data_IF_642464677940
#
_entry.id   IF_642464677940
#
_cell.length_a   1.000
_cell.length_b   1.000
_cell.length_c   1.000
_cell.angle_alpha   90.00
_cell.angle_beta   90.00
_cell.angle_gamma   90.00
#
_symmetry.space_group_name_H-M   'P 1'
#
loop_
_entity.id
_entity.type
_entity.pdbx_description
1 polymer ?
#
# COMPACT_ATOMS: atom_id res chain seq x y z
N UNK A 1 -15.26 -12.41 -17.23
CA UNK A 1 -15.07 -11.40 -16.95
C UNK A 1 -14.91 -10.66 -17.98
N UNK A 2 -15.29 -9.73 -18.09
CA UNK A 2 -14.82 -8.53 -19.30
C UNK A 2 -13.59 -9.13 -19.43
N UNK A 3 -12.74 -9.49 -20.15
CA UNK A 3 -11.75 -10.69 -20.17
C UNK A 3 -10.03 -9.74 -20.04
N UNK A 4 -10.53 -9.62 -18.65
CA UNK A 4 -8.74 -8.86 -18.11
C UNK A 4 -7.65 -10.01 -18.56
N UNK A 5 -6.10 -9.88 -18.96
CA UNK A 5 -5.72 -10.93 -19.02
C UNK A 5 -5.36 -11.44 -17.79
N UNK A 6 -4.38 -12.69 -17.35
CA UNK A 6 -4.55 -13.44 -16.19
C UNK A 6 -3.42 -12.53 -15.60
N UNK A 7 -2.20 -12.21 -16.24
CA UNK A 7 -1.15 -11.77 -16.13
C UNK A 7 -1.47 -10.40 -14.87
N UNK A 8 -2.85 -9.53 -15.85
CA UNK A 8 -3.04 -7.90 -14.91
C UNK A 8 -3.46 -8.85 -13.66
N UNK A 9 -4.50 -9.53 -13.85
CA UNK A 9 -5.61 -9.99 -12.30
C UNK A 9 -3.98 -10.50 -11.55
N UNK A 10 -3.22 -11.20 -11.68
CA UNK A 10 -1.88 -11.39 -11.35
C UNK A 10 -1.25 -10.76 -10.46
N UNK A 11 -0.92 -9.29 -11.31
CA UNK A 11 -0.18 -8.23 -11.26
C UNK A 11 -0.95 -7.26 -9.86
N UNK A 12 -2.43 -7.04 -10.31
CA UNK A 12 -3.20 -6.70 -8.61
C UNK A 12 -2.89 -7.31 -7.62
N UNK A 13 -2.92 -8.97 -7.85
CA UNK A 13 -2.85 -9.32 -5.97
C UNK A 13 -1.79 -9.22 -5.61
N UNK A 14 -0.71 -9.42 -6.14
CA UNK A 14 1.19 -9.38 -5.87
C UNK A 14 0.69 -8.02 -5.51
N UNK A 15 1.02 -6.62 -6.10
CA UNK A 15 0.98 -5.58 -5.61
C UNK A 15 -0.01 -5.42 -3.90
N UNK A 16 -1.13 -5.77 -4.18
CA UNK A 16 -2.05 -6.07 -3.35
C UNK A 16 -1.41 -6.69 -1.84
N UNK A 17 -1.07 -8.04 -2.03
CA UNK A 17 -0.05 -8.60 -1.09
C UNK A 17 0.87 -7.21 0.02
N UNK A 18 2.22 -7.15 -1.60
CA UNK A 18 2.70 -6.10 -0.98
C UNK A 18 2.68 -4.82 -0.23
N UNK A 19 1.52 -4.58 -0.52
CA UNK A 19 0.75 -2.99 0.38
C UNK A 19 0.38 -3.51 1.28
N UNK A 20 -0.38 -4.65 2.16
CA UNK A 20 -0.70 -5.46 3.02
C UNK A 20 0.91 -5.60 3.94
N UNK A 21 1.98 -6.58 3.03
CA UNK A 21 3.55 -6.68 3.94
C UNK A 21 3.56 -4.82 4.08
N UNK A 22 3.87 -4.26 3.32
CA UNK A 22 4.19 -3.50 4.63
C UNK A 22 3.34 -2.31 5.25
N UNK A 23 2.43 -2.39 5.30
CA UNK A 23 1.74 -1.96 6.52
C UNK A 23 1.55 -2.61 7.89
N UNK A 24 1.88 -4.09 7.26
CA UNK A 24 2.32 -5.02 8.64
C UNK A 24 3.85 -4.64 9.16
N UNK A 25 5.01 -4.35 8.17
CA UNK A 25 5.85 -3.63 8.66
C UNK A 25 6.02 -2.39 8.98
N UNK A 26 5.34 -1.49 8.64
CA UNK A 26 4.96 -0.36 9.33
C UNK A 26 4.31 -0.13 10.51
N UNK A 27 3.46 -1.03 10.89
CA UNK A 27 2.43 -1.41 12.61
C UNK A 27 4.05 -2.02 13.09
N UNK A 28 5.09 -2.84 12.99
CA UNK A 28 5.74 -3.48 13.51
C UNK A 28 6.79 -2.73 14.19
N UNK A 29 7.32 -1.53 13.23
CA UNK A 29 8.12 -0.40 13.22
C UNK A 29 7.39 0.76 14.34
N UNK A 30 5.99 0.92 14.12
CA UNK A 30 5.60 1.84 15.61
C UNK A 30 5.93 1.10 16.76
N UNK A 31 4.86 0.02 16.65
CA UNK A 31 5.15 -0.79 17.86
C UNK A 31 6.85 -0.70 18.62
N UNK A 32 7.70 -1.21 17.88
CA UNK A 32 9.21 -1.33 18.08
C UNK A 32 9.57 0.16 18.71
N UNK A 33 9.14 1.35 17.64
CA UNK A 33 9.49 1.97 18.43
C UNK A 33 8.86 2.87 19.53
N UNK A 34 7.76 2.94 19.68
CA UNK A 34 6.78 2.79 21.31
C UNK A 34 7.21 1.85 22.30
N UNK A 35 7.07 1.07 22.07
CA UNK A 35 8.25 -0.25 23.20
C UNK A 35 10.00 0.37 23.91
N UNK A 36 10.67 0.68 22.80
CA UNK A 36 12.17 0.86 22.74
C UNK A 36 11.86 2.31 23.80
N UNK A 37 11.65 3.33 23.02
CA UNK A 37 11.69 4.51 23.47
C UNK A 37 10.35 5.45 23.83
N UNK A 38 9.31 4.58 23.96
CA UNK A 38 7.76 5.11 24.50
C UNK A 38 7.28 6.64 23.73
N UNK A 39 6.35 7.24 23.94
CA UNK A 39 6.03 8.65 23.08
C UNK A 39 6.69 9.92 24.02
N UNK A 40 7.83 10.35 22.67
CA UNK A 40 8.06 11.53 23.49
C UNK A 40 8.42 12.37 22.13
N UNK A 41 9.00 13.89 22.74
CA UNK A 41 8.74 15.09 21.59
C UNK A 41 10.29 14.41 20.78
N UNK A 42 10.99 13.67 20.47
CA UNK A 42 11.87 13.19 19.76
C UNK A 42 11.18 11.91 19.17
N UNK A 43 10.43 11.02 19.07
CA UNK A 43 9.29 10.04 18.40
C UNK A 43 8.47 10.37 17.97
N UNK A 44 7.56 11.77 18.47
CA UNK A 44 6.29 12.06 17.68
C UNK A 44 6.83 12.40 16.12
N UNK A 45 7.63 12.99 15.72
CA UNK A 45 7.46 13.28 14.11
C UNK A 45 7.64 11.77 13.24
N UNK A 46 8.10 10.73 14.13
CA UNK A 46 8.26 9.55 13.17
C UNK A 46 7.02 8.65 13.52
N UNK A 47 6.27 8.93 14.39
CA UNK A 47 5.04 7.98 14.73
C UNK A 47 4.14 8.91 13.91
N UNK A 48 3.85 10.33 13.73
CA UNK A 48 3.33 10.79 12.59
C UNK A 48 3.74 10.49 11.10
N UNK A 49 4.97 10.11 11.13
CA UNK A 49 5.40 9.48 9.55
C UNK A 49 5.10 8.12 8.92
N UNK A 50 4.78 7.43 10.15
CA UNK A 50 4.59 6.17 10.14
C UNK A 50 3.00 6.08 9.95
N UNK A 51 2.17 6.68 10.62
CA UNK A 51 0.82 7.30 10.32
C UNK A 51 0.50 7.75 8.77
N UNK A 52 1.15 8.60 8.37
CA UNK A 52 1.17 9.14 7.05
C UNK A 52 1.37 7.68 6.31
N UNK A 53 2.40 6.90 6.19
CA UNK A 53 2.91 5.78 5.06
C UNK A 53 1.60 4.98 5.22
N UNK A 54 1.21 4.23 6.57
CA UNK A 54 0.12 3.64 6.94
C UNK A 54 -1.42 3.93 5.58
N UNK A 55 -1.82 5.09 6.41
CA UNK A 55 -2.81 5.95 5.09
C UNK A 55 -2.56 5.80 3.77
N UNK A 56 -1.25 6.09 3.39
CA UNK A 56 -0.43 6.31 1.81
C UNK A 56 -1.19 4.63 1.51
N UNK A 57 -0.60 3.90 1.89
CA UNK A 57 -0.89 2.47 1.54
C UNK A 57 -2.14 1.95 1.59
N UNK A 58 -2.86 2.35 2.62
CA UNK A 58 -4.70 1.62 2.21
C UNK A 58 -5.30 2.37 1.28
N UNK A 59 -4.71 3.48 0.64
CA UNK A 59 -5.59 4.24 -0.18
C UNK A 59 -5.32 3.11 -1.63
N UNK A 60 -4.40 2.52 -2.47
CA UNK A 60 -4.15 1.72 -3.40
C UNK A 60 -4.82 0.62 -3.10
N UNK A 61 -4.44 0.14 -2.32
CA UNK A 61 -5.37 -1.60 -1.45
C UNK A 61 -6.58 -1.28 -1.73
N UNK A 62 -7.69 -0.23 -0.92
CA UNK A 62 -8.62 -0.55 -1.20
C UNK A 62 -8.99 -0.31 -2.58
N UNK A 63 -8.47 0.89 -3.02
CA UNK A 63 -9.33 0.95 -4.37
C UNK A 63 -9.21 -0.14 -5.43
N UNK A 64 -7.81 -0.79 -5.23
CA UNK A 64 -7.44 -2.07 -6.54
C UNK A 64 -8.36 -3.01 -6.03
N UNK A 65 -9.05 -3.55 -5.00
CA UNK A 65 -9.90 -4.53 -4.80
C UNK A 65 -11.24 -4.22 -5.12
N UNK A 66 -11.66 -2.87 -4.95
CA UNK A 66 -13.03 -1.93 -5.27
C UNK A 66 -13.02 -2.28 -7.12
N UNK A 67 -11.89 -1.89 -7.52
CA UNK A 67 -11.63 -1.57 -9.25
C UNK A 67 -12.05 -2.99 -9.70
N UNK A 68 -10.87 -4.11 -9.36
CA UNK A 68 -11.02 -5.17 -9.70
C UNK A 68 -12.25 -5.78 -9.65
N UNK A 69 -13.64 -6.16 -8.19
CA UNK A 69 -14.40 -6.51 -8.44
C UNK A 69 -15.68 -5.75 -9.42
N UNK A 70 -15.37 -4.35 -9.36
CA UNK A 70 -16.28 -3.89 -10.44
C UNK A 70 -16.31 -4.09 -12.06
N UNK A 71 -14.68 -4.86 -12.32
CA UNK A 71 -14.55 -5.27 -13.83
C UNK A 71 -14.85 -6.78 -13.81
N UNK A 72 -14.68 -7.71 -12.77
CA UNK A 72 -15.74 -9.18 -12.69
C UNK A 72 -16.82 -8.59 -12.98
N UNK A 73 -17.73 -7.62 -12.37
CA UNK A 73 -18.84 -7.96 -12.05
C UNK A 73 -19.88 -6.97 -13.85
N UNK A 74 -18.81 -6.76 -14.52
CA UNK A 74 -18.98 -5.91 -15.83
C UNK A 74 -18.86 -6.54 -16.92
N UNK A 75 -20.48 -6.79 -17.58
CA UNK A 75 -20.86 -7.71 -18.44
C UNK A 75 -21.54 -6.96 -19.49
N UNK A 76 -20.79 -7.59 -20.69
CA UNK A 76 -20.21 -8.30 -21.26
C UNK A 76 -18.39 -7.85 -21.32
N UNK A 77 -18.74 -6.00 -20.96
CA UNK A 77 -16.74 -5.55 -20.76
C UNK A 77 -16.86 -5.17 -19.99
N UNK A 78 -15.71 -4.33 -19.24
CA UNK A 78 -15.71 -3.24 -18.53
C UNK A 78 -15.82 -1.79 -19.83
N UNK A 79 -15.74 -0.75 -19.27
CA UNK A 79 -15.66 0.10 -19.92
C UNK A 79 -14.16 0.40 -19.96
N UNK A 80 -13.36 1.30 -21.16
CA UNK A 80 -11.97 1.77 -20.93
C UNK A 80 -11.95 2.68 -20.25
N UNK A 81 -12.65 3.49 -19.04
CA UNK A 81 -12.35 4.35 -18.55
C UNK A 81 -12.12 3.32 -17.40
N UNK A 82 -13.08 2.34 -17.21
CA UNK A 82 -12.82 1.66 -15.87
C UNK A 82 -11.38 1.32 -15.96
N UNK A 83 -10.89 0.21 -17.17
CA UNK A 83 -9.98 -0.23 -17.06
C UNK A 83 -8.77 0.80 -16.80
N UNK A 84 -8.43 2.09 -17.89
CA UNK A 84 -7.62 3.28 -17.70
C UNK A 84 -7.54 3.49 -16.28
N UNK A 85 -8.72 3.58 -15.64
CA UNK A 85 -8.34 4.09 -14.11
C UNK A 85 -7.89 2.57 -13.58
N UNK A 86 -8.27 1.77 -13.65
CA UNK A 86 -7.32 0.60 -12.97
C UNK A 86 -6.14 0.42 -13.24
N UNK A 87 -5.36 0.68 -14.85
CA UNK A 87 -3.79 0.39 -14.96
C UNK A 87 -3.59 2.43 -14.05
N UNK A 88 -3.94 3.14 -14.03
CA UNK A 88 -3.10 4.02 -13.66
C UNK A 88 -3.39 3.84 -12.02
N UNK A 89 -4.32 3.14 -11.24
CA UNK A 89 -3.97 2.83 -9.84
C UNK A 89 -3.11 1.43 -9.80
N UNK A 90 -2.79 0.76 -10.02
CA UNK A 90 -1.41 -0.52 -10.67
C UNK A 90 -0.19 0.65 -10.44
N UNK A 91 0.06 1.47 -11.44
CA UNK A 91 1.41 2.52 -11.51
C UNK A 91 1.18 3.44 -10.18
N UNK A 92 0.38 3.91 -9.58
CA UNK A 92 0.03 4.88 -8.44
C UNK A 92 0.76 4.05 -7.58
N UNK A 93 -0.05 2.77 -6.92
CA UNK A 93 0.12 1.83 -5.98
C UNK A 93 1.57 0.90 -5.81
N UNK A 94 2.44 1.07 -7.01
CA UNK A 94 3.72 0.78 -7.00
C UNK A 94 4.32 2.22 -6.46
N UNK A 95 4.22 3.05 -6.87
CA UNK A 95 5.01 4.01 -6.82
C UNK A 95 4.80 4.42 -5.16
N UNK A 96 3.50 4.20 -4.42
CA UNK A 96 3.13 4.34 -3.18
C UNK A 96 4.29 3.46 -2.49
N UNK A 97 3.99 2.04 -2.40
CA UNK A 97 4.70 1.11 -2.52
C UNK A 97 6.14 1.08 -1.96
N UNK A 98 7.03 1.76 -3.38
CA UNK A 98 8.10 2.01 -2.48
C UNK A 98 8.76 2.74 -2.27
N UNK A 99 7.75 4.14 -2.19
CA UNK A 99 7.85 5.55 -1.12
C UNK A 99 7.99 4.85 0.13
N UNK A 100 6.72 4.17 0.35
CA UNK A 100 6.45 3.74 1.74
C UNK A 100 7.21 2.97 2.59
N UNK A 101 7.85 2.27 1.60
CA UNK A 101 8.69 1.15 1.82
C UNK A 101 10.16 1.76 1.81
N UNK A 102 10.56 2.78 1.38
CA UNK A 102 12.26 3.66 1.69
C UNK A 102 11.65 4.32 2.82
N UNK A 103 10.49 5.26 3.27
CA UNK A 103 10.27 6.00 4.25
C UNK A 103 10.40 4.90 5.35
N UNK A 104 9.86 3.36 5.66
CA UNK A 104 9.78 2.57 6.88
C UNK A 104 11.36 2.36 7.06
N UNK A 105 11.99 1.91 6.29
CA UNK A 105 13.57 1.52 6.33
C UNK A 105 14.42 2.90 6.92
N UNK A 106 14.29 4.06 6.48
CA UNK A 106 14.93 5.24 7.04
C UNK A 106 14.69 5.25 8.61
N UNK A 107 13.16 5.01 9.14
CA UNK A 107 12.70 5.38 9.93
C UNK A 107 13.77 4.05 10.86
N UNK A 108 13.27 2.81 10.59
CA UNK A 108 14.02 1.87 11.24
C UNK A 108 15.58 2.05 11.33
N UNK A 109 16.09 2.54 10.30
CA UNK A 109 17.44 2.64 10.43
C UNK A 109 18.38 4.00 11.28
N UNK A 110 17.44 4.49 11.21
CA UNK A 110 17.31 6.34 12.46
C UNK A 110 17.43 5.59 13.92
N UNK A 111 16.65 4.58 14.23
CA UNK A 111 16.34 4.39 15.59
C UNK A 111 16.83 2.85 16.07
N UNK A 112 17.16 2.39 15.15
CA UNK A 112 17.52 1.25 15.11
C UNK A 112 17.04 -0.55 15.27
N UNK A 113 15.81 0.22 14.53
CA UNK A 113 14.81 -1.04 15.26
C UNK A 113 14.55 -1.87 13.88
N UNK A 114 14.16 -3.14 14.86
CA UNK A 114 14.46 -4.64 13.98
C UNK A 114 13.72 -4.27 12.35
#
# INVERSE_FOLDING_TARGET
MAKLPDQTISTIFRLQQRLVALLDTATAAEYSLLQQFGETQETMPELEAIDNVKERLRIPYNRLHRILQQVAESQPAATADVLDFLYRTIDQGEAIADASEASIQEIKRSWNLP
#
